data_IF_868912492361
#
_entry.id   IF_868912492361
#
_cell.length_a   1.000
_cell.length_b   1.000
_cell.length_c   1.000
_cell.angle_alpha   90.00
_cell.angle_beta   90.00
_cell.angle_gamma   90.00
#
_symmetry.space_group_name_H-M   'P 1'
#
loop_
_entity.id
_entity.type
_entity.pdbx_description
1 polymer ?
#
# COMPACT_ATOMS: atom_id res chain seq x y z
N UNK A 1 -10.76 -0.07 -14.19
CA UNK A 1 -9.40 -0.66 -14.38
C UNK A 1 -8.73 -0.02 -13.72
N UNK A 2 -7.41 -0.74 -13.18
CA UNK A 2 -6.18 -0.10 -12.40
C UNK A 2 -5.19 0.71 -12.85
N UNK A 3 -5.32 1.66 -11.82
CA UNK A 3 -3.96 2.80 -12.37
C UNK A 3 -2.83 2.03 -11.72
N UNK A 4 -1.34 2.28 -12.52
CA UNK A 4 0.18 1.79 -12.04
C UNK A 4 1.02 3.31 -11.37
N UNK A 5 1.20 3.57 -10.46
CA UNK A 5 2.04 4.43 -9.90
C UNK A 5 3.59 4.51 -9.88
N UNK A 6 4.56 5.03 -10.24
CA UNK A 6 5.78 4.90 -9.60
C UNK A 6 6.00 6.26 -8.70
N UNK A 7 6.15 5.70 -7.56
CA UNK A 7 6.63 6.74 -6.84
C UNK A 7 7.94 6.88 -6.29
N UNK A 8 8.65 8.17 -6.69
CA UNK A 8 9.78 8.22 -6.56
C UNK A 8 10.40 8.05 -5.52
N UNK A 9 9.56 9.11 -4.56
CA UNK A 9 10.38 9.50 -3.15
C UNK A 9 8.85 9.89 -2.08
N UNK A 10 8.51 8.97 -1.24
CA UNK A 10 7.22 8.76 -0.15
C UNK A 10 8.11 9.92 0.32
N UNK A 11 9.06 10.18 0.61
CA UNK A 11 9.56 11.20 1.65
C UNK A 11 9.65 12.28 1.38
N UNK A 12 9.70 12.54 0.27
CA UNK A 12 9.26 13.91 -0.55
C UNK A 12 7.92 14.17 -0.67
N UNK A 13 6.89 13.57 -0.45
CA UNK A 13 5.68 13.58 -1.31
C UNK A 13 5.24 13.70 0.71
N UNK A 14 5.82 13.50 1.31
CA UNK A 14 5.07 13.60 2.98
C UNK A 14 5.56 14.95 3.28
N UNK A 15 7.06 15.29 2.73
CA UNK A 15 7.22 16.71 3.03
C UNK A 15 6.30 17.94 2.69
N UNK A 16 5.96 17.89 1.25
CA UNK A 16 5.11 18.35 0.34
C UNK A 16 3.60 18.70 1.37
N UNK A 17 3.13 17.17 1.55
CA UNK A 17 1.93 17.38 3.00
C UNK A 17 1.66 18.09 3.60
N UNK A 18 3.32 17.45 4.61
CA UNK A 18 3.10 18.75 5.70
C UNK A 18 3.53 19.68 5.59
N UNK A 19 3.91 20.57 4.37
CA UNK A 19 3.90 21.89 3.93
C UNK A 19 2.46 22.31 3.70
N UNK A 20 1.57 21.50 2.98
CA UNK A 20 0.00 22.14 2.59
C UNK A 20 -0.88 22.34 3.84
N UNK A 21 -0.37 20.80 5.13
CA UNK A 21 -0.86 21.03 6.52
C UNK A 21 -0.67 22.15 7.03
N UNK A 22 1.17 22.52 7.49
CA UNK A 22 0.69 23.69 8.03
C UNK A 22 0.69 25.16 7.63
N UNK A 23 0.61 25.17 6.04
CA UNK A 23 -0.89 26.40 5.82
C UNK A 23 -1.30 26.36 6.02
N UNK A 24 -2.62 25.44 5.80
CA UNK A 24 -4.12 25.32 6.33
C UNK A 24 -3.95 26.12 7.79
N UNK A 25 -3.35 25.18 8.98
CA UNK A 25 -3.44 25.32 10.07
C UNK A 25 -3.45 27.25 10.27
N UNK A 26 -2.20 27.77 9.05
CA UNK A 26 -2.49 29.34 9.22
C UNK A 26 -3.08 29.90 8.91
N UNK A 27 -3.84 29.78 7.47
CA UNK A 27 -3.91 30.32 6.65
C UNK A 27 -5.44 29.56 6.13
N UNK A 28 -6.63 29.37 7.06
CA UNK A 28 -7.47 28.71 6.80
C UNK A 28 -8.84 29.02 5.77
N UNK A 29 -8.44 30.27 5.28
CA UNK A 29 -8.91 30.81 4.21
C UNK A 29 -8.71 30.43 2.61
N UNK A 30 -6.98 29.62 2.87
CA UNK A 30 -6.18 29.54 1.51
C UNK A 30 -5.77 28.15 1.84
N UNK A 31 -6.52 26.92 1.60
CA UNK A 31 -5.51 25.70 1.88
C UNK A 31 -5.04 25.28 0.25
N UNK A 32 -4.07 24.83 0.62
CA UNK A 32 -3.47 23.85 -0.18
C UNK A 32 -3.05 21.96 -0.27
N UNK A 33 -3.52 21.41 -1.71
CA UNK A 33 -4.05 20.16 -1.56
C UNK A 33 -2.19 19.80 -1.84
N UNK A 34 -2.29 18.78 -0.82
CA UNK A 34 -1.05 18.00 -0.94
C UNK A 34 -0.98 17.25 -2.56
N UNK A 35 0.42 17.30 -3.12
CA UNK A 35 0.71 16.46 -3.92
C UNK A 35 0.14 14.71 -3.77
N UNK A 36 0.17 14.16 -2.56
CA UNK A 36 -0.16 12.72 -2.58
C UNK A 36 -1.81 12.80 -2.72
N UNK A 37 -2.39 13.74 -2.20
CA UNK A 37 -3.95 14.01 -2.37
C UNK A 37 -4.47 14.33 -4.13
N UNK A 38 -3.72 14.82 -4.73
CA UNK A 38 -3.66 14.83 -5.62
C UNK A 38 -3.41 13.79 -7.06
N UNK A 39 -2.76 12.99 -6.26
CA UNK A 39 -2.37 11.79 -6.96
C UNK A 39 -3.91 10.37 -6.70
N UNK A 40 -4.08 10.63 -5.59
CA UNK A 40 -4.44 9.25 -4.21
C UNK A 40 -5.44 9.76 -3.79
N UNK A 41 -6.25 10.78 -4.35
CA UNK A 41 -7.21 11.65 -3.20
C UNK A 41 -8.80 11.15 -3.56
N UNK A 42 -8.97 9.98 -3.96
CA UNK A 42 -10.37 9.67 -4.75
C UNK A 42 -9.96 8.12 -4.24
N UNK A 43 -11.44 7.52 -3.81
CA UNK A 43 -12.41 6.68 -3.05
C UNK A 43 -11.01 5.35 -3.37
N UNK A 44 -10.61 5.42 -4.51
CA UNK A 44 -10.06 4.08 -5.57
C UNK A 44 -9.52 3.70 -4.34
N UNK A 45 -8.95 2.25 -3.95
CA UNK A 45 -8.39 1.49 -2.99
C UNK A 45 -7.52 1.23 -3.68
N UNK A 46 -5.92 1.60 -2.83
CA UNK A 46 -4.72 1.52 -3.24
C UNK A 46 -3.59 0.61 -2.52
N UNK A 47 -3.30 -0.11 -3.53
CA UNK A 47 -1.86 -0.80 -2.76
C UNK A 47 -0.13 -0.79 -3.08
N UNK A 48 0.14 -0.06 -2.40
CA UNK A 48 1.13 0.18 -2.11
C UNK A 48 2.55 -0.66 -1.85
N UNK A 49 3.27 -1.11 -3.04
CA UNK A 49 4.52 -2.37 -2.65
C UNK A 49 5.81 -1.41 -2.47
N UNK A 50 6.48 -1.71 -1.76
CA UNK A 50 7.87 -1.39 -1.89
C UNK A 50 8.78 -2.50 -1.12
N UNK A 51 9.98 -2.63 -1.77
CA UNK A 51 11.09 -3.30 -0.89
C UNK A 51 12.03 -2.53 0.12
N UNK A 52 11.31 -1.54 0.62
CA UNK A 52 11.51 -1.36 2.19
C UNK A 52 10.03 -1.51 3.06
N UNK A 53 10.60 -1.34 4.50
CA UNK A 53 9.51 -2.01 5.55
C UNK A 53 8.15 -0.72 5.45
N UNK A 54 6.74 -1.07 5.29
CA UNK A 54 5.67 -0.71 5.33
C UNK A 54 5.81 0.53 5.86
N UNK A 55 6.27 0.83 6.87
CA UNK A 55 6.37 2.72 7.10
C UNK A 55 7.24 3.74 6.41
N UNK A 56 7.55 3.35 5.13
CA UNK A 56 8.55 4.18 4.48
C UNK A 56 7.28 4.65 3.55
N UNK A 57 6.05 3.61 2.53
CA UNK A 57 5.23 3.67 1.88
C UNK A 57 3.53 5.03 2.56
N UNK A 58 3.60 3.99 3.91
CA UNK A 58 3.00 4.27 5.10
C UNK A 58 2.57 6.27 5.39
N UNK A 59 4.00 6.82 4.97
CA UNK A 59 4.53 8.20 5.20
C UNK A 59 3.26 9.03 4.36
N UNK A 60 2.66 8.61 3.49
CA UNK A 60 1.58 9.67 3.01
C UNK A 60 0.32 8.94 2.89
N UNK A 61 -0.04 8.31 3.55
CA UNK A 61 -1.44 7.43 3.94
C UNK A 61 -2.24 8.47 4.25
N UNK A 62 -2.06 9.18 5.43
CA UNK A 62 -2.96 10.07 5.83
C UNK A 62 -3.70 11.40 4.52
N UNK A 63 -2.86 11.03 3.34
CA UNK A 63 -3.46 12.17 1.97
C UNK A 63 -3.77 11.16 0.92
N UNK A 64 -4.57 10.00 1.33
CA UNK A 64 -4.61 8.94 0.53
C UNK A 64 -6.72 8.94 0.59
N UNK A 65 -7.43 9.10 -0.53
CA UNK A 65 -8.51 9.08 0.18
C UNK A 65 -9.38 7.49 0.40
N UNK A 66 -8.96 6.13 -0.59
CA UNK A 66 -9.41 5.26 -0.12
C UNK A 66 -9.06 4.62 0.58
N UNK A 67 -9.12 3.07 0.19
CA UNK A 67 -8.59 2.50 1.44
C UNK A 67 -7.25 2.20 0.76
N UNK A 68 -6.04 1.77 1.58
CA UNK A 68 -4.91 2.31 1.28
C UNK A 68 -4.47 1.19 2.05
N UNK A 69 -3.57 0.02 1.46
CA UNK A 69 -2.98 -1.38 1.71
C UNK A 69 -1.51 -1.26 1.65
N UNK A 70 -0.48 -0.91 2.27
CA UNK A 70 1.13 -1.12 2.30
C UNK A 70 1.37 -3.07 2.79
N UNK A 71 2.29 -2.85 1.37
CA UNK A 71 3.20 -4.21 1.75
C UNK A 71 4.74 -3.85 1.20
N UNK A 72 5.41 -4.16 2.44
CA UNK A 72 6.52 -3.67 3.02
C UNK A 72 7.44 -5.14 3.63
N UNK A 73 8.88 -4.75 3.48
CA UNK A 73 9.75 -5.70 3.49
C UNK A 73 10.06 -5.84 5.44
N UNK A 74 9.36 -5.93 5.56
CA UNK A 74 8.93 -5.97 7.43
C UNK A 74 9.56 -7.08 8.11
N UNK A 75 11.04 -7.25 9.21
CA UNK A 75 11.05 -8.62 9.47
C UNK A 75 12.60 -8.53 9.11
N UNK A 76 13.20 -9.38 9.63
CA UNK A 76 14.83 -9.67 9.14
C UNK A 76 15.24 -10.39 8.03
N UNK A 77 16.03 -9.36 7.37
CA UNK A 77 17.14 -10.00 5.94
C UNK A 77 17.08 -11.44 5.91
N UNK A 78 17.11 -12.54 5.14
CA UNK A 78 17.68 -13.51 5.07
C UNK A 78 17.88 -13.81 3.46
N UNK A 79 19.09 -15.12 3.28
CA UNK A 79 19.73 -15.27 2.57
C UNK A 79 18.69 -16.83 1.65
N UNK A 80 18.36 -16.01 -0.06
CA UNK A 80 17.22 -16.86 -0.66
C UNK A 80 17.51 -15.93 -2.24
N UNK A 81 17.45 -16.33 -2.95
CA UNK A 81 16.68 -15.83 -4.25
C UNK A 81 15.62 -14.51 -4.09
N UNK A 82 16.03 -14.08 -4.85
CA UNK A 82 14.91 -12.03 -5.01
C UNK A 82 13.38 -12.87 -5.05
N UNK A 83 13.21 -13.55 -5.80
CA UNK A 83 12.11 -14.15 -6.23
C UNK A 83 11.15 -14.67 -4.73
N UNK A 84 11.81 -15.91 -4.22
CA UNK A 84 12.15 -16.11 -2.70
C UNK A 84 11.81 -15.12 -1.86
N UNK A 85 12.56 -14.58 -1.45
CA UNK A 85 12.22 -13.71 -0.64
C UNK A 85 11.17 -12.11 -1.08
N UNK A 86 11.32 -11.78 -2.09
CA UNK A 86 9.70 -11.26 -2.67
C UNK A 86 8.59 -11.76 -2.20
N UNK A 87 8.75 -13.59 -2.36
CA UNK A 87 6.99 -14.14 -1.55
C UNK A 87 6.92 -14.48 -0.40
N UNK A 88 8.55 -14.44 0.09
CA UNK A 88 8.34 -14.37 2.04
C UNK A 88 7.66 -13.11 2.49
N UNK A 89 8.30 -11.84 1.85
CA UNK A 89 7.87 -10.63 1.98
C UNK A 89 6.68 -9.64 2.01
N UNK A 90 6.04 -10.88 0.88
CA UNK A 90 4.60 -10.56 0.56
C UNK A 90 4.68 -9.22 -0.60
N UNK A 91 6.08 -9.01 -0.96
CA UNK A 91 5.68 -8.01 -1.89
C UNK A 91 5.66 -8.57 -3.78
N UNK A 92 5.30 -9.73 -4.14
CA UNK A 92 5.66 -10.11 -5.03
C UNK A 92 4.02 -9.97 -6.08
N UNK A 93 3.95 -10.04 -7.22
CA UNK A 93 2.24 -10.05 -7.73
C UNK A 93 1.35 -10.41 -7.32
N UNK A 94 1.19 -11.67 -6.60
CA UNK A 94 0.46 -12.77 -5.84
C UNK A 94 0.21 -11.85 -4.81
N UNK A 95 0.66 -11.41 -4.08
CA UNK A 95 0.80 -10.64 -2.48
C UNK A 95 -0.23 -9.47 -3.11
N UNK A 96 0.44 -8.60 -4.47
CA UNK A 96 -0.05 -7.31 -4.95
C UNK A 96 -2.03 -7.80 -5.46
N UNK A 97 -1.39 -8.67 -5.79
CA UNK A 97 -3.13 -9.02 -6.35
C UNK A 97 -4.05 -9.66 -5.60
N UNK A 98 -3.74 -10.46 -4.30
CA UNK A 98 -4.64 -10.64 -3.11
C UNK A 98 -5.05 -9.60 -2.29
N UNK A 99 -4.33 -8.59 -2.29
CA UNK A 99 -4.06 -7.62 -1.40
C UNK A 99 -5.29 -6.32 -2.07
N UNK A 100 -5.27 -6.35 -3.38
CA UNK A 100 -6.43 -5.62 -4.32
C UNK A 100 -7.75 -6.04 -4.02
N UNK A 101 -8.09 -7.41 -4.43
CA UNK A 101 -8.79 -8.14 -4.34
C UNK A 101 -9.68 -8.20 -2.63
N UNK A 102 -8.51 -8.20 -1.73
CA UNK A 102 -9.02 -8.08 -0.16
C UNK A 102 -9.40 -6.73 0.06
N UNK A 103 -9.29 -5.57 -0.35
CA UNK A 103 -9.50 -4.51 -0.64
C UNK A 103 -10.78 -4.34 -0.75
N UNK A 104 -11.36 -4.88 -2.62
CA UNK A 104 -12.31 -4.50 -2.93
C UNK A 104 -13.42 -5.60 -2.19
N UNK A 105 -13.14 -6.68 -1.92
CA UNK A 105 -14.02 -7.32 -1.20
C UNK A 105 -14.51 -6.95 0.47
N UNK A 106 -13.62 -6.28 1.16
CA UNK A 106 -13.98 -5.84 2.19
C UNK A 106 -14.81 -4.29 2.01
N UNK A 107 -14.41 -3.60 1.07
CA UNK A 107 -15.33 -2.54 0.07
C UNK A 107 -16.75 -2.61 -0.21
N UNK A 108 -17.07 -4.43 -0.43
CA UNK A 108 -18.28 -4.08 -0.91
C UNK A 108 -18.38 -4.38 -2.30
N UNK A 109 -17.30 -4.09 -3.20
CA UNK A 109 -17.18 -4.02 -4.62
C UNK A 109 -16.86 -5.25 -5.29
N UNK A 110 -16.34 -6.53 -4.25
CA UNK A 110 -16.52 -7.79 -4.72
C UNK A 110 -17.21 -8.63 -4.31
N UNK A 111 -17.93 -9.87 -4.79
CA UNK A 111 -18.53 -10.52 -3.51
C UNK A 111 -17.64 -11.46 -2.79
N UNK A 112 -18.04 -12.07 -1.64
CA UNK A 112 -17.32 -12.51 -0.37
C UNK A 112 -16.71 -13.84 -1.29
N UNK A 113 -15.79 -14.55 -0.79
CA UNK A 113 -15.00 -15.61 -1.48
C UNK A 113 -14.03 -15.10 -2.40
N UNK A 114 -13.88 -14.26 -3.24
CA UNK A 114 -13.17 -13.43 -4.61
C UNK A 114 -11.89 -13.94 -4.06
N UNK A 115 -11.35 -13.66 -3.14
CA UNK A 115 -9.80 -13.48 -1.78
C UNK A 115 -9.56 -15.43 -2.20
N UNK A 116 -10.27 -15.69 -1.49
CA UNK A 116 -10.34 -17.33 -0.94
C UNK A 116 -10.33 -18.00 -2.95
N UNK A 117 -10.91 -18.10 -3.76
CA UNK A 117 -11.12 -18.47 -5.26
C UNK A 117 -9.26 -17.77 -5.64
N UNK A 118 -8.98 -16.83 -5.88
CA UNK A 118 -7.81 -16.24 -6.16
C UNK A 118 -6.45 -16.57 -5.30
N UNK A 119 -6.80 -17.01 -4.31
CA UNK A 119 -5.24 -17.60 -3.84
C UNK A 119 -5.40 -19.25 -3.65
N UNK A 120 -6.48 -19.64 -3.96
CA UNK A 120 -6.27 -20.72 -4.67
C UNK A 120 -5.69 -21.23 -5.73
N UNK A 121 -6.11 -20.50 -6.99
CA UNK A 121 -5.45 -19.94 -8.31
C UNK A 121 -4.32 -19.85 -8.17
N UNK A 122 -3.70 -18.75 -7.45
CA UNK A 122 -2.49 -18.23 -7.46
C UNK A 122 -1.57 -18.83 -6.42
N UNK A 123 -1.87 -20.01 -6.02
CA UNK A 123 -0.93 -20.89 -4.68
C UNK A 123 -0.75 -20.31 -4.19
N UNK A 124 -1.09 -18.80 -3.23
CA UNK A 124 -0.63 -18.45 -2.16
C UNK A 124 -1.43 -19.15 -1.21
N UNK A 125 -0.54 -19.13 0.24
CA UNK A 125 -0.64 -19.74 1.58
C UNK A 125 -1.38 -18.48 2.36
N UNK A 126 -2.41 -18.99 3.26
CA UNK A 126 -3.63 -18.27 4.17
C UNK A 126 -2.95 -18.39 5.29
N UNK A 127 -1.84 -19.03 6.01
CA UNK A 127 -1.76 -19.00 6.87
C UNK A 127 -0.07 -19.23 6.83
N UNK A 128 0.54 -18.00 7.34
CA UNK A 128 1.87 -18.05 7.44
C UNK A 128 2.69 -17.51 8.61
N UNK A 129 4.08 -17.63 8.66
CA UNK A 129 4.93 -16.96 9.39
C UNK A 129 4.91 -15.83 9.39
N UNK A 130 4.71 -15.32 11.14
CA UNK A 130 5.18 -13.48 11.11
C UNK A 130 6.51 -13.29 10.88
N UNK A 131 6.32 -12.80 10.05
CA UNK A 131 7.86 -12.50 9.35
C UNK A 131 8.74 -11.59 9.81
N UNK A 132 8.39 -10.95 10.98
CA UNK A 132 8.10 -10.12 12.02
C UNK A 132 8.80 -10.58 13.82
N UNK A 133 8.66 -11.81 14.09
CA UNK A 133 8.23 -12.60 15.12
C UNK A 133 10.12 -13.63 14.77
N UNK A 134 10.72 -13.58 15.89
CA UNK A 134 11.81 -14.48 16.31
C UNK A 134 11.89 -16.01 15.61
#
# INVERSE_FOLDING_TARGET
SPEVWSVTSYGEMRRDGLVAERHARLHPQDTQTPYATQCFGDDTPTVASSDHIAAIPEMIQRWVGGRYVVLGTDGFGRSDTREALRSFFEIDTSSIVLAALSALEQDGAMPAGTVDDAAAKLGVERERYDKTGE
#
